data_IF_902441305640
#
_entry.id   IF_902441305640
#
_cell.length_a   1.000
_cell.length_b   1.000
_cell.length_c   1.000
_cell.angle_alpha   90.00
_cell.angle_beta   90.00
_cell.angle_gamma   90.00
#
_symmetry.space_group_name_H-M   'P 1'
#
loop_
_entity.id
_entity.type
_entity.pdbx_description
1 polymer ?
#
# COMPACT_ATOMS: atom_id res chain seq x y z
N UNK A 1 22.30 -1.75 6.22
CA UNK A 1 21.03 -2.06 5.45
C UNK A 1 19.97 -2.67 6.73
N UNK A 2 19.92 -3.39 7.58
CA UNK A 2 19.21 -4.14 8.20
C UNK A 2 18.63 -2.97 9.72
N UNK A 3 19.52 -2.12 10.04
CA UNK A 3 19.39 -0.71 10.98
C UNK A 3 18.51 0.11 9.77
N UNK A 4 18.35 0.28 8.99
CA UNK A 4 18.14 1.40 8.10
C UNK A 4 16.45 1.02 8.04
N UNK A 5 16.52 -0.82 7.40
CA UNK A 5 15.03 -1.18 7.46
C UNK A 5 14.44 -1.24 8.60
N UNK A 6 14.86 -1.34 9.47
CA UNK A 6 13.92 -1.32 11.10
C UNK A 6 13.92 0.23 11.15
N UNK A 7 14.63 1.25 11.54
CA UNK A 7 14.13 2.33 11.44
C UNK A 7 13.11 2.66 10.64
N UNK A 8 13.02 2.71 9.36
CA UNK A 8 11.97 3.17 8.24
C UNK A 8 10.77 2.71 8.90
N UNK A 9 10.95 1.07 8.83
CA UNK A 9 9.62 0.36 9.12
C UNK A 9 8.66 0.57 10.66
N UNK A 10 9.82 1.16 11.44
CA UNK A 10 9.41 1.06 12.97
C UNK A 10 8.85 2.85 12.54
N UNK A 11 9.26 3.73 11.96
CA UNK A 11 9.05 5.08 11.65
C UNK A 11 7.40 4.56 10.97
N UNK A 12 7.08 3.95 9.86
CA UNK A 12 6.16 3.92 9.24
C UNK A 12 5.22 3.43 9.96
N UNK A 13 5.25 2.24 10.89
CA UNK A 13 4.24 1.60 11.98
C UNK A 13 3.72 2.25 12.66
N UNK A 14 4.95 3.33 13.51
CA UNK A 14 4.28 4.21 14.38
C UNK A 14 3.24 5.46 13.40
N UNK A 15 3.85 5.51 12.75
CA UNK A 15 2.76 6.22 11.71
C UNK A 15 1.45 5.90 11.52
N UNK A 16 1.56 5.37 10.76
CA UNK A 16 -0.04 4.31 10.21
C UNK A 16 -0.67 3.99 11.57
N UNK A 17 -0.35 3.30 12.82
CA UNK A 17 -0.56 3.53 13.96
C UNK A 17 -1.62 4.77 14.45
N UNK A 18 -0.47 6.18 14.44
CA UNK A 18 -1.03 7.21 14.60
C UNK A 18 -1.66 8.05 13.72
N UNK A 19 -1.73 7.47 12.07
CA UNK A 19 -3.00 8.04 11.46
C UNK A 19 -4.23 7.83 11.63
N UNK A 20 -4.31 6.24 11.88
CA UNK A 20 -5.76 5.68 12.11
C UNK A 20 -6.64 6.17 13.61
N UNK A 21 -5.42 6.32 14.46
CA UNK A 21 -6.07 6.96 15.88
C UNK A 21 -6.82 8.00 15.46
N UNK A 22 -5.82 9.25 14.49
CA UNK A 22 -6.61 10.78 14.52
C UNK A 22 -7.84 10.44 13.72
N UNK A 23 -7.81 9.58 12.53
CA UNK A 23 -8.49 8.85 11.48
C UNK A 23 -10.08 8.35 12.24
N UNK A 24 -9.94 8.01 13.19
CA UNK A 24 -11.39 7.31 13.94
C UNK A 24 -11.72 8.27 15.16
N UNK A 25 -10.97 9.31 15.69
CA UNK A 25 -11.30 9.82 17.03
C UNK A 25 -12.96 10.50 16.65
N UNK A 26 -13.34 11.37 15.69
CA UNK A 26 -14.67 11.51 15.57
C UNK A 26 -15.22 10.57 15.98
N UNK A 27 -15.49 8.98 16.32
CA UNK A 27 -16.28 8.56 16.29
C UNK A 27 -16.21 8.42 18.23
N UNK A 28 -15.40 8.78 18.42
CA UNK A 28 -15.49 8.92 20.15
C UNK A 28 -16.50 9.94 21.15
N UNK A 29 -16.51 10.99 19.78
CA UNK A 29 -17.51 11.84 20.62
C UNK A 29 -18.96 12.20 19.42
N UNK A 30 -20.10 12.35 20.57
CA UNK A 30 -21.14 13.09 19.32
C UNK A 30 -20.73 14.14 18.89
N UNK A 31 -21.31 14.25 17.35
CA UNK A 31 -20.80 15.03 16.48
C UNK A 31 -21.93 15.24 15.02
N UNK A 32 -22.43 15.95 14.65
CA UNK A 32 -23.36 16.05 13.81
C UNK A 32 -24.70 15.44 14.70
N UNK A 33 -25.07 15.27 15.41
CA UNK A 33 -26.20 14.29 15.72
C UNK A 33 -25.99 12.73 15.42
N UNK A 34 -24.72 12.16 15.38
CA UNK A 34 -24.12 11.08 15.66
C UNK A 34 -23.27 10.46 16.79
N UNK A 35 -23.49 8.93 17.19
CA UNK A 35 -22.44 8.62 17.90
C UNK A 35 -21.79 7.43 16.87
N UNK A 36 -20.64 7.01 16.53
CA UNK A 36 -20.15 5.90 16.03
C UNK A 36 -21.02 6.10 14.50
N UNK A 37 -21.51 7.12 14.07
CA UNK A 37 -21.97 6.78 12.79
C UNK A 37 -23.54 6.84 12.55
N UNK A 38 -24.01 6.81 14.33
CA UNK A 38 -25.65 6.19 13.73
C UNK A 38 -26.31 7.70 14.78
N UNK A 39 -27.26 8.13 14.03
CA UNK A 39 -27.98 9.65 14.59
C UNK A 39 -28.85 8.99 15.75
N UNK A 40 -28.44 9.84 17.00
CA UNK A 40 -28.90 9.28 18.64
C UNK A 40 -29.56 10.70 18.74
N UNK A 41 -30.57 11.03 19.08
CA UNK A 41 -31.75 12.38 19.63
C UNK A 41 -30.77 12.19 20.72
N UNK A 42 -30.35 13.94 20.87
CA UNK A 42 -29.11 14.27 22.37
C UNK A 42 -29.76 13.97 23.73
N UNK A 43 -30.84 14.04 23.67
CA UNK A 43 -31.44 13.53 24.89
C UNK A 43 -31.10 12.28 25.62
N UNK A 44 -30.74 11.56 24.80
CA UNK A 44 -30.66 10.11 24.54
C UNK A 44 -28.74 9.79 24.44
N UNK A 45 -28.07 11.13 24.56
CA UNK A 45 -26.59 10.33 24.52
C UNK A 45 -25.86 9.90 25.44
N UNK A 46 -26.40 10.47 26.64
CA UNK A 46 -25.88 9.99 28.08
C UNK A 46 -26.52 8.62 29.21
N UNK A 47 -27.60 8.25 27.99
CA UNK A 47 -28.49 7.18 28.38
C UNK A 47 -27.12 5.50 28.78
N UNK A 48 -27.90 5.30 30.14
CA UNK A 48 -25.96 4.05 30.33
C UNK A 48 -26.52 2.76 29.46
N UNK A 49 -27.11 2.41 28.46
CA UNK A 49 -26.95 1.75 27.20
C UNK A 49 -26.04 1.96 26.39
N UNK A 50 -26.18 3.35 26.02
CA UNK A 50 -25.55 4.31 24.97
C UNK A 50 -23.85 4.76 25.62
N UNK A 51 -23.75 4.64 26.98
CA UNK A 51 -22.70 5.20 27.75
C UNK A 51 -21.37 3.84 28.18
N UNK A 52 -22.25 2.55 28.14
CA UNK A 52 -21.57 1.74 28.59
C UNK A 52 -20.79 0.71 26.84
N UNK A 53 -22.05 1.01 26.20
CA UNK A 53 -21.08 0.45 24.29
C UNK A 53 -19.88 1.24 24.27
N UNK A 54 -20.44 2.84 24.54
CA UNK A 54 -19.64 3.95 23.97
C UNK A 54 -18.07 3.68 24.88
N UNK A 55 -18.06 3.38 26.02
CA UNK A 55 -16.87 2.91 27.35
C UNK A 55 -16.57 1.99 26.72
N UNK A 56 -17.28 0.65 26.37
CA UNK A 56 -16.35 -0.62 26.05
C UNK A 56 -15.54 -0.50 24.28
N UNK A 57 -16.19 -0.04 23.50
CA UNK A 57 -16.19 0.52 22.04
C UNK A 57 -14.85 1.19 22.10
N UNK A 58 -14.82 2.50 23.05
CA UNK A 58 -13.32 2.76 23.42
C UNK A 58 -12.11 2.06 24.11
N UNK A 59 -12.70 0.98 24.76
CA UNK A 59 -11.32 0.33 25.93
C UNK A 59 -11.00 -0.72 24.95
N UNK A 60 -12.07 -1.25 23.68
CA UNK A 60 -12.06 -2.18 22.99
C UNK A 60 -10.65 -1.52 21.85
N UNK A 61 -10.98 -0.44 21.25
CA UNK A 61 -10.18 -0.07 20.06
C UNK A 61 -8.82 0.75 21.00
N UNK A 62 -8.64 1.16 22.20
CA UNK A 62 -7.48 1.39 22.57
C UNK A 62 -6.61 0.55 23.18
N UNK A 63 -6.85 -0.56 23.16
CA UNK A 63 -6.61 -1.71 23.43
C UNK A 63 -6.39 -2.59 22.34
N UNK A 64 -6.84 -2.54 21.29
CA UNK A 64 -6.06 -3.73 20.12
C UNK A 64 -5.46 -2.45 19.50
N UNK A 65 -5.25 -0.93 19.27
CA UNK A 65 -4.52 0.14 18.99
C UNK A 65 -2.49 -0.50 19.63
N UNK A 66 -3.31 -0.32 21.15
CA UNK A 66 -1.63 -0.34 21.92
C UNK A 66 -0.69 -1.73 21.94
N UNK A 67 -1.81 -3.04 21.78
CA UNK A 67 -1.62 -4.41 21.35
C UNK A 67 -0.77 -4.70 19.82
N UNK A 68 -1.15 -3.94 18.98
CA UNK A 68 -1.10 -3.68 17.54
C UNK A 68 0.58 -2.94 17.61
N UNK A 69 0.40 -1.60 18.14
CA UNK A 69 1.29 -0.90 18.11
C UNK A 69 3.06 -1.42 18.94
N UNK A 70 2.71 -2.29 19.80
CA UNK A 70 4.03 -3.07 20.49
C UNK A 70 4.16 -4.08 19.47
N UNK A 71 3.25 -4.99 18.89
CA UNK A 71 3.39 -5.86 18.45
C UNK A 71 4.29 -5.56 16.55
N UNK A 72 3.88 -4.92 16.07
CA UNK A 72 4.63 -3.90 15.04
C UNK A 72 6.15 -3.87 15.41
N UNK A 73 6.53 -2.89 16.76
CA UNK A 73 7.85 -3.00 16.98
C UNK A 73 8.62 -4.65 17.42
N UNK A 74 7.86 -5.18 17.49
CA UNK A 74 8.28 -7.06 17.98
C UNK A 74 8.77 -7.31 16.30
N UNK A 75 7.68 -7.21 15.31
CA UNK A 75 7.79 -7.77 14.09
C UNK A 75 9.66 -6.84 13.20
N UNK A 76 9.36 -5.57 13.31
CA UNK A 76 10.66 -5.08 13.03
C UNK A 76 11.93 -5.84 13.47
N UNK A 77 11.75 -6.44 14.62
CA UNK A 77 13.36 -7.17 15.02
C UNK A 77 13.27 -8.76 14.50
N UNK A 78 12.06 -8.44 13.78
CA UNK A 78 12.27 -9.88 13.17
C UNK A 78 13.72 -10.01 11.42
N UNK A 79 13.68 -8.75 10.86
CA UNK A 79 14.57 -8.06 10.47
C UNK A 79 15.77 -8.50 10.25
N UNK A 80 16.68 -8.56 11.43
CA UNK A 80 17.36 -9.07 12.19
C UNK A 80 17.62 -10.45 12.11
N UNK A 81 16.82 -10.97 12.19
CA UNK A 81 17.18 -12.59 12.39
C UNK A 81 16.73 -12.70 10.94
N UNK A 82 15.82 -12.83 10.25
CA UNK A 82 15.72 -13.40 8.89
C UNK A 82 14.68 -12.46 8.31
N UNK A 83 15.14 -11.94 6.90
CA UNK A 83 13.87 -10.75 6.34
C UNK A 83 13.28 -11.08 5.92
N UNK A 84 13.02 -12.70 5.40
CA UNK A 84 12.19 -13.24 4.44
C UNK A 84 11.19 -13.45 5.94
N UNK A 85 11.49 -14.04 6.57
CA UNK A 85 10.20 -14.58 7.90
C UNK A 85 9.58 -12.65 8.18
N UNK A 86 10.83 -11.70 8.52
CA UNK A 86 9.94 -10.41 8.59
C UNK A 86 9.02 -10.12 7.42
N UNK A 87 9.50 -10.12 6.46
CA UNK A 87 8.10 -9.70 5.19
C UNK A 87 6.92 -10.43 5.05
N UNK A 88 7.16 -11.61 5.56
CA UNK A 88 5.96 -12.47 5.33
C UNK A 88 5.18 -12.23 7.13
N UNK A 89 5.70 -12.01 8.13
CA UNK A 89 4.97 -11.56 9.15
C UNK A 89 4.52 -9.89 8.91
N UNK A 90 5.47 -9.35 8.51
CA UNK A 90 5.04 -7.79 8.20
C UNK A 90 3.36 -7.40 7.89
N UNK A 91 3.35 -8.26 6.16
CA UNK A 91 2.52 -8.46 5.35
C UNK A 91 0.98 -8.80 6.30
N UNK A 92 0.92 -10.23 6.66
CA UNK A 92 0.39 -10.65 7.58
C UNK A 92 -0.32 -9.41 9.04
N UNK A 93 0.37 -9.15 9.02
CA UNK A 93 -0.01 -8.21 10.89
C UNK A 93 -0.60 -6.99 9.79
N UNK A 94 -0.22 -6.45 8.94
CA UNK A 94 -1.17 -4.89 8.18
C UNK A 94 -1.94 -5.53 7.92
N UNK A 95 -3.01 -6.77 7.57
CA UNK A 95 -3.99 -6.93 7.16
C UNK A 95 -4.79 -7.62 8.17
N UNK A 96 -4.15 -8.08 9.45
CA UNK A 96 -4.99 -8.80 10.50
C UNK A 96 -5.02 -6.63 11.12
N UNK A 97 -4.60 -6.14 11.14
CA UNK A 97 -4.48 -4.52 11.81
C UNK A 97 -5.72 -3.75 11.44
N UNK A 98 -5.66 -3.55 10.02
CA UNK A 98 -6.58 -3.35 9.57
C UNK A 98 -8.57 -4.03 9.34
N UNK A 99 -8.47 -5.35 9.21
CA UNK A 99 -9.49 -5.92 9.35
C UNK A 99 -9.90 -6.07 10.87
N UNK A 100 -8.90 -6.07 11.89
CA UNK A 100 -9.44 -6.04 13.09
C UNK A 100 -9.91 -4.60 13.45
N UNK A 101 -9.31 -3.42 13.19
CA UNK A 101 -9.91 -2.38 13.49
C UNK A 101 -11.25 -2.45 12.83
N UNK A 102 -11.43 -2.29 11.28
CA UNK A 102 -12.61 -2.80 10.73
C UNK A 102 -13.74 -3.22 11.32
N UNK A 103 -13.62 -4.50 11.95
CA UNK A 103 -14.31 -5.27 12.70
C UNK A 103 -14.88 -4.49 14.09
N UNK A 104 -13.68 -3.90 14.55
CA UNK A 104 -14.14 -3.28 16.06
C UNK A 104 -15.31 -2.47 15.57
N UNK A 105 -15.30 -1.30 14.41
CA UNK A 105 -15.69 -0.24 14.33
C UNK A 105 -17.19 -0.78 14.16
N UNK A 106 -17.26 -1.79 12.84
CA UNK A 106 -18.52 -2.20 12.36
C UNK A 106 -19.42 -2.84 13.80
N UNK A 107 -18.95 -3.55 14.10
CA UNK A 107 -19.48 -4.06 15.63
C UNK A 107 -20.62 -3.21 16.54
N UNK A 108 -19.22 -1.89 16.73
CA UNK A 108 -19.52 -0.99 17.98
C UNK A 108 -21.17 -0.26 16.97
N UNK A 109 -20.77 -0.27 15.73
CA UNK A 109 -21.81 0.86 14.62
C UNK A 109 -23.17 -0.11 14.54
N UNK A 110 -23.29 -1.33 14.06
CA UNK A 110 -24.29 -2.33 14.02
C UNK A 110 -25.24 -2.27 16.05
N UNK A 111 -24.13 -2.54 16.96
CA UNK A 111 -24.70 -2.27 18.07
C UNK A 111 -25.38 -0.93 18.31
N UNK A 112 -24.91 -0.11 18.16
CA UNK A 112 -25.50 1.50 18.16
C UNK A 112 -26.65 1.16 17.78
N UNK A 113 -27.03 1.10 16.01
CA UNK A 113 -27.71 1.00 15.43
C UNK A 113 -29.07 -0.11 16.02
N UNK A 114 -28.88 -1.46 16.24
CA UNK A 114 -29.40 -2.04 17.08
C UNK A 114 -30.61 -1.23 18.29
N UNK A 115 -29.51 -0.74 19.12
CA UNK A 115 -30.01 -0.11 20.30
C UNK A 115 -30.81 1.36 20.16
N UNK A 116 -30.76 2.33 19.11
CA UNK A 116 -31.49 3.01 18.50
C UNK A 116 -32.98 2.13 18.01
N UNK A 117 -32.62 1.28 17.16
CA UNK A 117 -34.32 0.61 17.00
C UNK A 117 -35.05 0.12 17.85
N UNK A 118 -34.39 -0.45 18.88
CA UNK A 118 -35.15 -0.95 20.15
C UNK A 118 -35.70 -0.18 20.87
N UNK A 119 -35.47 0.89 21.34
CA UNK A 119 -35.87 2.10 21.32
C UNK A 119 -36.65 3.25 20.99
N UNK A 120 -36.61 2.66 19.67
CA UNK A 120 -37.85 3.61 18.64
C UNK A 120 -36.93 4.86 18.72
N UNK A 121 -35.72 5.48 18.68
CA UNK A 121 -35.01 7.24 18.37
C UNK A 121 -34.88 7.27 17.10
N UNK A 122 -35.83 7.48 16.89
CA UNK A 122 -35.86 8.14 15.23
C UNK A 122 -35.78 9.48 15.19
N UNK A 123 -35.16 10.28 14.64
CA UNK A 123 -34.56 11.61 14.87
C UNK A 123 -35.51 12.43 13.44
N UNK A 124 -36.83 12.81 14.27
CA UNK A 124 -37.61 13.73 12.94
C UNK A 124 -38.67 12.45 12.93
N UNK A 125 -40.02 13.51 12.59
CA UNK A 125 -41.39 12.73 12.37
C UNK A 125 -41.69 11.78 11.36
N UNK A 126 -40.97 11.62 10.01
CA UNK A 126 -40.83 11.53 8.74
C UNK A 126 -39.87 10.64 8.23
N UNK A 127 -39.44 9.48 8.51
CA UNK A 127 -38.54 8.37 7.44
C UNK A 127 -38.33 9.09 6.62
N UNK A 128 -37.03 9.14 6.05
CA UNK A 128 -36.32 9.32 4.47
C UNK A 128 -36.95 10.40 4.06
N UNK A 129 -36.34 11.88 4.17
CA UNK A 129 -36.97 13.12 3.50
C UNK A 129 -35.22 12.70 2.70
N UNK A 130 -35.27 12.65 1.40
CA UNK A 130 -33.79 13.05 0.79
C UNK A 130 -34.18 15.07 0.37
N UNK A 131 -32.95 15.16 1.24
CA UNK A 131 -33.34 16.63 0.93
C UNK A 131 -32.47 17.58 -0.16
N UNK A 132 -33.00 18.18 -1.10
CA UNK A 132 -32.20 18.33 -2.61
C UNK A 132 -32.48 19.94 -2.52
N UNK A 133 -31.12 20.74 -2.50
CA UNK A 133 -30.71 21.74 -2.31
C UNK A 133 -30.85 22.38 -4.30
N UNK A 134 -32.10 22.65 -4.82
CA UNK A 134 -31.95 23.05 -6.54
C UNK A 134 -30.93 24.22 -7.07
N UNK A 135 -30.46 25.06 -5.79
CA UNK A 135 -29.68 26.47 -6.05
C UNK A 135 -28.35 26.14 -5.69
N UNK A 136 -27.79 25.13 -4.85
CA UNK A 136 -26.91 24.66 -4.65
C UNK A 136 -26.61 23.51 -6.04
N UNK A 137 -27.34 22.50 -6.17
CA UNK A 137 -27.32 21.45 -7.42
C UNK A 137 -27.08 22.38 -8.48
N UNK A 138 -27.44 23.71 -9.17
CA UNK A 138 -27.27 24.64 -10.07
C UNK A 138 -25.76 25.03 -9.98
N UNK A 139 -25.56 25.45 -9.08
CA UNK A 139 -23.98 25.67 -8.66
C UNK A 139 -22.74 24.29 -8.67
N UNK A 140 -23.62 23.04 -9.06
CA UNK A 140 -22.28 21.86 -8.99
C UNK A 140 -20.92 21.94 -9.95
N UNK A 141 -21.42 22.71 -10.92
CA UNK A 141 -20.21 22.91 -12.01
C UNK A 141 -18.89 23.85 -11.34
N UNK A 142 -19.21 24.78 -10.60
CA UNK A 142 -18.21 25.34 -10.10
C UNK A 142 -16.67 24.21 -9.65
N UNK A 143 -15.45 24.53 -10.34
CA UNK A 143 -14.20 24.17 -10.50
C UNK A 143 -13.41 25.03 -10.11
N UNK A 144 -12.88 25.06 -8.57
CA UNK A 144 -11.56 25.98 -7.88
C UNK A 144 -10.72 25.81 -8.18
N UNK A 145 -10.37 24.99 -8.59
CA UNK A 145 -8.89 24.07 -8.95
C UNK A 145 -9.21 23.56 -10.43
N UNK A 146 -8.22 23.69 -11.73
CA UNK A 146 -7.88 23.25 -12.65
C UNK A 146 -7.34 21.86 -12.55
N UNK A 147 -8.06 20.34 -13.13
CA UNK A 147 -7.65 19.04 -13.24
C UNK A 147 -6.34 19.08 -14.28
N UNK A 148 -6.07 20.18 -15.42
CA UNK A 148 -5.25 19.97 -16.01
C UNK A 148 -3.50 20.36 -15.69
N UNK A 149 -3.36 20.58 -14.67
CA UNK A 149 -2.41 20.75 -13.74
C UNK A 149 -1.96 18.76 -13.57
N UNK A 150 -2.32 17.96 -13.32
CA UNK A 150 -2.09 16.85 -13.40
C UNK A 150 -1.64 16.35 -14.38
N UNK A 151 -2.41 16.47 -15.51
CA UNK A 151 -2.03 16.38 -16.94
C UNK A 151 -0.64 16.73 -17.59
N UNK A 152 0.05 18.18 -16.90
CA UNK A 152 0.82 18.26 -17.09
C UNK A 152 2.23 17.70 -16.29
N UNK A 153 2.01 17.06 -15.01
CA UNK A 153 2.31 16.96 -13.38
C UNK A 153 3.18 15.02 -14.76
N UNK A 154 1.73 14.56 -14.94
CA UNK A 154 2.27 13.17 -15.68
C UNK A 154 2.80 12.99 -16.98
N UNK A 155 2.74 14.10 -17.65
CA UNK A 155 3.64 14.50 -18.87
C UNK A 155 4.69 14.77 -18.34
N UNK A 156 4.97 15.29 -17.32
CA UNK A 156 6.87 15.87 -16.73
C UNK A 156 7.32 14.34 -16.47
N UNK A 157 6.57 13.48 -16.06
CA UNK A 157 7.13 12.08 -15.11
C UNK A 157 7.36 11.19 -16.27
N UNK A 158 6.74 11.40 -16.91
CA UNK A 158 7.36 10.31 -18.42
C UNK A 158 8.54 10.94 -19.15
N UNK A 159 8.20 12.31 -19.70
CA UNK A 159 9.64 12.70 -19.62
C UNK A 159 10.64 13.04 -19.03
N UNK A 160 10.69 12.58 -17.69
CA UNK A 160 11.79 12.03 -16.66
C UNK A 160 12.21 10.59 -17.03
N UNK A 161 11.74 9.90 -17.75
CA UNK A 161 12.49 8.76 -18.32
C UNK A 161 13.05 8.90 -19.24
N UNK A 162 13.75 9.63 -20.22
CA UNK A 162 14.49 10.16 -21.57
C UNK A 162 15.83 10.05 -21.35
N UNK A 163 16.22 10.31 -19.96
CA UNK A 163 17.91 9.93 -19.30
C UNK A 163 17.99 8.57 -19.70
N UNK A 164 17.28 7.76 -19.62
CA UNK A 164 17.16 6.38 -19.14
C UNK A 164 17.25 5.61 -20.49
N UNK A 165 16.55 5.94 -21.75
CA UNK A 165 17.03 5.39 -22.73
C UNK A 165 18.13 4.52 -23.21
N UNK A 166 18.93 5.42 -22.98
CA UNK A 166 20.57 4.97 -23.13
C UNK A 166 21.21 3.36 -21.79
N UNK A 167 20.04 3.56 -20.98
CA UNK A 167 19.91 2.11 -20.18
C UNK A 167 19.19 1.01 -20.24
N UNK A 168 18.77 0.91 -21.38
CA UNK A 168 17.84 -0.59 -22.00
C UNK A 168 18.51 -1.71 -21.87
N UNK A 169 19.92 -1.61 -21.59
CA UNK A 169 21.25 -2.57 -21.57
C UNK A 169 21.68 -3.17 -20.25
N UNK A 170 21.70 -1.60 -19.00
CA UNK A 170 21.28 -2.03 -17.96
C UNK A 170 20.88 -2.80 -16.62
N UNK A 171 21.33 -3.64 -16.07
CA UNK A 171 20.60 -4.34 -14.91
C UNK A 171 19.22 -3.91 -13.96
N UNK A 172 19.68 -2.17 -14.13
CA UNK A 172 18.43 -1.45 -13.16
C UNK A 172 17.07 -1.19 -13.94
N UNK A 173 17.22 -1.11 -15.39
CA UNK A 173 16.12 -0.53 -16.39
C UNK A 173 14.82 -0.81 -15.91
N UNK A 174 14.90 -2.68 -15.36
CA UNK A 174 13.41 -2.42 -15.01
C UNK A 174 13.28 -2.29 -13.96
N UNK A 175 13.62 -2.11 -12.81
CA UNK A 175 13.47 -1.65 -11.52
C UNK A 175 13.33 -0.25 -11.74
N UNK A 176 13.95 0.93 -13.11
CA UNK A 176 13.55 2.57 -13.06
C UNK A 176 12.50 2.26 -13.42
N UNK A 177 11.81 1.26 -14.42
CA UNK A 177 10.36 1.22 -14.95
C UNK A 177 9.09 1.22 -14.33
N UNK A 178 9.66 0.21 -13.19
CA UNK A 178 8.34 -0.28 -12.31
C UNK A 178 8.35 1.40 -11.59
N UNK A 179 9.51 2.14 -10.88
CA UNK A 179 9.25 2.97 -10.28
C UNK A 179 8.49 3.87 -10.93
N UNK A 180 8.48 4.00 -12.22
CA UNK A 180 8.07 5.07 -13.26
C UNK A 180 6.34 4.69 -13.00
N UNK A 181 6.18 3.60 -13.59
CA UNK A 181 4.79 3.18 -13.53
C UNK A 181 4.22 3.30 -12.21
N UNK A 182 4.74 3.04 -11.18
CA UNK A 182 3.88 2.95 -10.08
C UNK A 182 3.49 4.70 -9.35
N UNK A 183 4.99 5.74 -10.14
CA UNK A 183 4.79 7.02 -9.62
C UNK A 183 3.60 7.56 -10.64
N UNK A 184 3.36 7.10 -11.83
CA UNK A 184 2.43 7.59 -13.20
C UNK A 184 0.98 7.00 -12.82
N UNK A 185 0.65 6.03 -12.18
CA UNK A 185 -0.52 5.64 -11.33
C UNK A 185 -0.82 6.08 -10.16
N UNK A 186 -0.21 6.57 -9.49
CA UNK A 186 -0.42 7.52 -8.19
C UNK A 186 -0.95 8.95 -9.27
N UNK A 187 -0.65 9.65 -9.78
CA UNK A 187 -0.69 10.63 -10.25
C UNK A 187 -2.05 10.54 -11.34
N UNK A 188 -2.23 9.30 -11.74
CA UNK A 188 -3.27 9.20 -12.48
C UNK A 188 -4.88 9.14 -11.51
N UNK A 189 -4.57 8.34 -10.17
CA UNK A 189 -5.72 8.15 -9.50
C UNK A 189 -5.96 9.79 -9.19
N UNK A 190 -4.53 10.69 -8.78
CA UNK A 190 -5.43 11.96 -8.29
C UNK A 190 -6.01 12.55 -9.41
N UNK A 191 -5.37 12.37 -11.37
CA UNK A 191 -6.28 13.21 -11.90
C UNK A 191 -7.67 12.31 -11.37
N UNK A 192 -7.87 11.08 -11.51
CA UNK A 192 -9.36 10.44 -11.82
C UNK A 192 -10.07 10.78 -10.55
N UNK A 193 -9.74 10.84 -9.53
CA UNK A 193 -10.59 11.30 -7.98
C UNK A 193 -11.01 12.68 -8.28
N UNK A 194 -9.81 13.72 -8.22
CA UNK A 194 -10.07 14.85 -8.67
C UNK A 194 -11.39 15.35 -10.09
N UNK A 195 -11.36 14.96 -11.05
CA UNK A 195 -12.11 14.89 -11.73
C UNK A 195 -13.61 14.61 -11.32
N UNK A 196 -14.14 13.28 -11.01
CA UNK A 196 -14.84 12.67 -10.29
C UNK A 196 -15.43 13.60 -8.88
N UNK A 197 -14.73 14.39 -8.52
CA UNK A 197 -14.80 15.09 -7.21
C UNK A 197 -15.71 16.46 -7.50
N UNK A 198 -15.02 17.17 -8.47
CA UNK A 198 -15.29 18.14 -9.34
C UNK A 198 -16.61 18.20 -9.87
N UNK A 199 -16.99 16.64 -10.30
CA UNK A 199 -17.92 16.40 -11.39
C UNK A 199 -19.15 16.01 -9.85
N UNK A 200 -19.32 15.36 -9.01
CA UNK A 200 -19.66 15.20 -7.93
C UNK A 200 -21.23 16.44 -7.60
N UNK A 201 -21.68 16.26 -7.33
CA UNK A 201 -23.26 17.30 -7.26
C UNK A 201 -23.37 17.24 -5.53
N UNK A 202 -23.38 18.81 -5.98
CA UNK A 202 -23.39 19.34 -4.48
C UNK A 202 -24.70 18.61 -3.02
N UNK A 203 -24.26 18.34 -1.83
CA UNK A 203 -25.10 18.29 -1.15
C UNK A 203 -25.32 19.40 -0.04
N UNK A 204 -27.12 18.78 0.33
CA UNK A 204 -27.77 20.05 1.33
C UNK A 204 -27.59 19.45 2.78
N UNK A 205 -26.78 20.39 2.97
CA UNK A 205 -26.21 20.53 4.84
C UNK A 205 -27.06 21.26 5.53
N UNK A 206 -28.06 22.40 5.01
CA UNK A 206 -28.52 23.33 5.62
C UNK A 206 -30.06 23.75 4.78
N UNK A 207 -31.23 24.30 5.29
CA UNK A 207 -32.04 25.20 4.64
C UNK A 207 -31.79 26.16 4.06
N UNK A 208 -30.50 26.67 4.22
CA UNK A 208 -30.06 28.09 3.60
C UNK A 208 -29.05 27.64 2.71
N UNK A 209 -29.44 27.86 1.65
CA UNK A 209 -28.83 26.83 0.42
C UNK A 209 -26.72 28.43 0.23
N UNK A 210 -27.03 29.28 0.47
CA UNK A 210 -25.69 30.20 0.82
C UNK A 210 -24.70 28.90 1.46
N UNK A 211 -25.20 28.68 2.53
CA UNK A 211 -24.60 27.63 3.55
C UNK A 211 -23.88 26.47 2.51
N UNK A 212 -24.96 26.13 2.09
CA UNK A 212 -24.84 24.42 1.26
C UNK A 212 -23.53 25.01 0.20
N UNK A 213 -23.65 26.00 -0.48
CA UNK A 213 -23.23 26.36 -2.14
C UNK A 213 -21.36 26.78 -1.62
N UNK A 214 -21.16 27.50 -0.29
CA UNK A 214 -19.89 27.97 0.39
C UNK A 214 -19.32 26.71 0.98
N UNK A 215 -20.25 25.23 2.08
CA UNK A 215 -19.21 24.48 2.07
C UNK A 215 -18.81 23.34 1.27
N UNK A 216 -19.85 23.41 -0.16
CA UNK A 216 -19.72 22.27 -1.08
C UNK A 216 -18.37 23.17 -1.78
N UNK A 217 -17.97 24.25 -2.12
CA UNK A 217 -17.30 24.77 -3.15
C UNK A 217 -15.83 24.48 -2.55
N UNK A 218 -16.22 25.04 -0.45
CA UNK A 218 -14.82 24.72 -0.02
C UNK A 218 -14.43 23.44 0.22
N UNK A 219 -14.98 22.24 0.12
CA UNK A 219 -14.85 21.11 0.09
C UNK A 219 -13.88 20.45 -1.21
N UNK A 220 -14.49 21.05 -2.58
CA UNK A 220 -14.14 20.71 -3.88
C UNK A 220 -12.45 21.40 -3.75
N UNK A 221 -12.43 22.50 -3.10
CA UNK A 221 -11.38 23.03 -3.46
C UNK A 221 -10.20 22.10 -2.61
N UNK A 222 -10.14 22.17 -1.38
CA UNK A 222 -9.54 21.16 -0.42
C UNK A 222 -9.36 19.86 -1.14
N UNK A 223 -10.31 18.87 -1.58
CA UNK A 223 -10.09 18.39 -2.14
C UNK A 223 -9.30 17.68 -3.40
N UNK A 224 -9.35 19.55 -4.90
CA UNK A 224 -8.69 19.09 -5.99
C UNK A 224 -7.45 19.47 -5.41
N UNK A 225 -7.14 20.22 -4.21
CA UNK A 225 -5.91 20.91 -3.64
C UNK A 225 -5.24 19.41 -2.97
N UNK A 226 -5.71 19.01 -2.31
CA UNK A 226 -5.24 17.60 -1.99
C UNK A 226 -4.60 16.72 -2.82
N UNK A 227 -5.40 16.43 -3.79
CA UNK A 227 -5.01 15.77 -5.17
C UNK A 227 -3.90 16.58 -5.91
N UNK A 228 -4.44 17.50 -6.27
CA UNK A 228 -2.68 18.27 -6.91
C UNK A 228 -1.04 17.83 -6.21
N UNK A 229 -1.33 18.49 -4.90
CA UNK A 229 -0.34 18.39 -3.88
C UNK A 229 0.24 16.72 -3.64
N UNK A 230 -0.87 15.85 -3.67
CA UNK A 230 0.00 14.78 -3.70
C UNK A 230 0.67 14.40 -5.13
N UNK A 231 -0.14 14.69 -5.94
CA UNK A 231 0.53 14.56 -7.33
C UNK A 231 2.14 15.35 -7.65
N UNK A 232 2.00 16.65 -7.18
CA UNK A 232 3.26 17.72 -7.07
C UNK A 232 4.43 16.79 -6.19
N UNK A 233 3.92 16.57 -5.07
CA UNK A 233 4.74 16.11 -4.32
C UNK A 233 5.48 14.20 -4.65
N UNK A 234 4.62 13.29 -5.10
CA UNK A 234 4.90 12.17 -6.24
C UNK A 234 5.79 12.11 -7.00
N UNK A 235 5.66 13.60 -7.94
CA UNK A 235 6.67 14.21 -8.90
C UNK A 235 8.14 14.95 -8.35
N UNK A 236 8.11 14.98 -7.63
CA UNK A 236 8.90 15.79 -6.55
C UNK A 236 9.75 14.45 -6.10
N UNK A 237 9.19 13.63 -5.54
CA UNK A 237 9.90 12.11 -5.06
C UNK A 237 10.48 11.39 -6.62
N UNK A 238 9.94 11.24 -7.63
CA UNK A 238 10.23 10.88 -8.77
C UNK A 238 11.43 11.71 -9.20
N UNK A 239 11.30 12.62 -9.39
CA UNK A 239 12.17 13.30 -10.10
C UNK A 239 13.73 13.96 -9.57
N UNK A 240 13.36 13.20 -7.82
CA UNK A 240 14.89 12.82 -6.92
C UNK A 240 15.22 12.17 -7.55
N UNK A 241 14.41 10.94 -7.52
CA UNK A 241 14.64 9.54 -7.93
C UNK A 241 16.13 9.42 -8.68
N UNK A 242 15.09 9.80 -9.44
CA UNK A 242 15.62 10.22 -11.48
C UNK A 242 17.40 10.66 -11.61
N UNK A 243 17.36 12.12 -11.06
CA UNK A 243 18.13 12.88 -10.79
C UNK A 243 19.48 12.14 -9.90
N UNK A 244 19.51 11.40 -9.21
CA UNK A 244 20.26 10.30 -7.89
C UNK A 244 20.58 9.70 -8.99
N UNK A 245 19.75 8.52 -9.42
CA UNK A 245 20.28 7.56 -10.37
C UNK A 245 21.19 8.02 -11.72
N UNK A 246 21.01 9.15 -12.19
CA UNK A 246 22.34 9.68 -13.31
C UNK A 246 23.46 9.96 -12.52
N UNK A 247 23.51 10.96 -11.05
CA UNK A 247 24.58 11.73 -10.73
C UNK A 247 25.22 10.35 -10.35
N UNK A 248 24.69 9.26 -9.92
CA UNK A 248 25.34 8.14 -9.19
C UNK A 248 25.44 6.94 -10.60
N UNK A 249 25.49 6.72 -11.89
CA UNK A 249 25.27 6.18 -12.96
C UNK A 249 24.64 4.39 -12.27
N UNK A 250 23.93 4.92 -11.27
CA UNK A 250 22.67 3.54 -10.80
C UNK A 250 21.81 3.43 -10.05
N UNK A 251 21.18 2.75 -9.59
CA UNK A 251 20.33 2.51 -8.77
C UNK A 251 20.96 2.18 -7.00
N UNK A 252 21.30 3.52 -6.28
CA UNK A 252 21.87 2.81 -5.52
C UNK A 252 20.63 3.15 -4.43
N UNK A 253 21.31 2.26 -3.05
CA UNK A 253 20.67 2.69 -2.09
C UNK A 253 19.76 3.60 -1.31
N UNK A 254 20.63 4.52 -1.50
CA UNK A 254 20.04 6.30 -1.25
C UNK A 254 19.19 6.56 -1.95
N UNK A 255 18.95 6.17 -3.47
CA UNK A 255 18.03 7.09 -4.37
C UNK A 255 16.53 6.37 -4.10
N UNK A 256 16.77 4.94 -3.60
CA UNK A 256 15.70 3.95 -3.44
C UNK A 256 15.52 4.42 -1.94
N UNK A 257 15.99 4.62 -0.49
CA UNK A 257 15.33 5.34 0.13
C UNK A 257 14.53 6.98 0.33
N UNK A 258 15.19 7.70 -0.27
CA UNK A 258 14.92 8.95 -0.91
C UNK A 258 13.73 9.26 -1.28
N UNK A 259 13.34 8.26 -2.25
CA UNK A 259 11.88 7.86 -2.91
C UNK A 259 10.84 7.61 -2.05
N UNK A 260 11.20 6.29 -1.56
CA UNK A 260 10.21 5.97 -0.29
C UNK A 260 9.93 6.76 0.67
N UNK A 261 10.89 7.87 1.43
CA UNK A 261 11.06 8.24 2.38
C UNK A 261 9.73 9.99 1.65
N UNK A 262 9.64 10.49 0.35
CA UNK A 262 8.82 11.55 0.11
C UNK A 262 7.66 11.08 -0.55
N UNK A 263 7.48 9.41 -1.13
CA UNK A 263 6.17 9.06 -1.32
C UNK A 263 5.19 9.09 0.26
N UNK A 264 5.91 8.65 1.22
CA UNK A 264 5.42 8.70 2.77
C UNK A 264 5.06 10.28 3.17
N UNK A 265 5.90 11.26 2.51
CA UNK A 265 5.27 12.33 2.85
C UNK A 265 4.01 13.00 2.03
N UNK A 266 4.14 12.29 1.00
CA UNK A 266 3.11 12.82 -0.07
C UNK A 266 1.93 12.01 0.52
N UNK A 267 2.05 10.89 1.42
CA UNK A 267 0.13 10.05 1.89
C UNK A 267 0.46 11.04 2.86
N UNK A 268 1.73 11.60 3.96
CA UNK A 268 1.29 12.13 5.14
C UNK A 268 0.26 13.58 4.59
N UNK A 269 1.16 14.33 3.65
CA UNK A 269 0.43 15.63 3.31
C UNK A 269 -1.30 15.27 2.52
N UNK A 270 -1.53 14.45 1.93
CA UNK A 270 -2.62 14.47 1.50
C UNK A 270 -3.36 14.25 2.75
N UNK A 271 -2.89 13.22 4.20
CA UNK A 271 -4.37 13.15 5.24
C UNK A 271 -3.94 14.40 5.98
N UNK A 272 -2.85 15.32 5.92
CA UNK A 272 -3.64 16.13 6.85
C UNK A 272 -4.46 17.63 6.16
N UNK A 273 -4.28 17.46 5.13
CA UNK A 273 -4.82 18.27 4.37
C UNK A 273 -6.50 18.15 4.07
N UNK A 274 -6.99 16.95 4.04
CA UNK A 274 -8.13 15.99 4.41
C UNK A 274 -8.82 16.22 6.07
N UNK A 275 -7.98 16.20 7.03
CA UNK A 275 -8.63 16.61 8.10
C UNK A 275 -8.40 18.00 8.31
N UNK A 276 -8.07 19.10 7.24
CA UNK A 276 -8.26 20.42 7.87
C UNK A 276 -9.15 20.84 6.84
N UNK A 277 -9.38 20.13 5.85
CA UNK A 277 -11.09 20.24 4.90
C UNK A 277 -12.22 20.04 5.91
N UNK A 278 -12.22 18.56 6.71
CA UNK A 278 -13.14 18.20 7.82
C UNK A 278 -13.19 19.13 8.79
N UNK A 279 -12.25 19.35 9.42
CA UNK A 279 -12.36 20.27 10.02
C UNK A 279 -13.17 21.71 10.02
N UNK A 280 -12.54 22.45 8.73
CA UNK A 280 -12.88 23.89 8.15
C UNK A 280 -14.30 23.27 7.89
N UNK A 281 -15.04 22.34 7.10
CA UNK A 281 -16.12 22.11 7.45
C UNK A 281 -16.98 21.67 8.67
N UNK A 282 -16.77 21.30 9.47
CA UNK A 282 -17.49 21.23 10.63
C UNK A 282 -17.19 22.52 11.39
N UNK A 283 -16.63 23.60 11.35
CA UNK A 283 -16.60 25.11 11.63
C UNK A 283 -17.42 25.71 11.20
N UNK A 284 -17.94 25.69 9.83
CA UNK A 284 -18.45 26.49 8.82
C UNK A 284 -20.13 25.89 9.26
N UNK A 285 -20.28 24.55 9.29
CA UNK A 285 -22.00 24.13 10.32
C UNK A 285 -22.09 24.29 10.91
N UNK A 286 -20.90 24.67 12.20
CA UNK A 286 -21.63 25.16 13.38
C UNK A 286 -21.78 26.60 13.62
N UNK A 287 -21.84 27.27 12.50
CA UNK A 287 -22.72 28.56 12.74
C UNK A 287 -23.75 28.31 11.95
N UNK A 288 -24.28 27.32 11.53
CA UNK A 288 -25.36 27.20 10.98
C UNK A 288 -27.19 26.89 11.89
N UNK A 289 -27.64 27.76 11.57
CA UNK A 289 -28.56 27.87 12.79
C UNK A 289 -29.72 26.89 12.59
N UNK A 290 -30.04 26.20 10.66
CA UNK A 290 -30.93 25.53 10.43
C UNK A 290 -30.62 24.59 9.62
N UNK A 291 -29.65 23.70 10.04
CA UNK A 291 -28.82 22.33 10.07
C UNK A 291 -30.52 21.17 9.30
N UNK A 292 -29.82 20.93 8.70
CA UNK A 292 -31.13 19.91 7.40
C UNK A 292 -30.22 17.79 8.53
N UNK A 293 -31.16 17.71 8.95
CA UNK A 293 -31.03 16.42 9.53
C UNK A 293 -31.69 15.47 8.70
N UNK A 294 -30.93 14.52 7.89
CA UNK A 294 -31.68 13.60 7.67
C UNK A 294 -30.84 12.09 8.12
N UNK A 295 -32.44 11.49 8.83
CA UNK A 295 -31.99 10.29 9.43
C UNK A 295 -32.18 9.19 8.36
N UNK A 296 -31.09 8.69 7.87
CA UNK A 296 -31.26 7.69 6.76
C UNK A 296 -30.12 6.66 7.18
N UNK A 297 -29.88 6.58 8.86
CA UNK A 297 -29.28 5.02 9.03
C UNK A 297 -30.12 3.85 8.78
N UNK A 298 -31.17 3.67 8.18
CA UNK A 298 -31.50 2.04 7.21
C UNK A 298 -30.50 1.69 6.64
N UNK A 299 -30.22 2.92 5.60
CA UNK A 299 -29.28 2.58 4.91
C UNK A 299 -27.88 2.09 4.91
N UNK A 300 -27.64 2.96 6.11
CA UNK A 300 -26.28 2.09 6.93
C UNK A 300 -26.01 1.52 8.22
N UNK A 301 -27.15 0.47 8.59
CA UNK A 301 -27.45 -0.36 9.04
C UNK A 301 -26.13 -1.29 9.35
N UNK A 302 -25.38 -1.62 8.47
CA UNK A 302 -24.44 -2.94 8.33
C UNK A 302 -23.10 -2.72 8.34
N UNK A 303 -23.20 -1.34 8.65
CA UNK A 303 -22.10 0.15 9.11
C UNK A 303 -21.42 -0.19 7.45
N UNK A 304 -22.01 -0.19 6.43
CA UNK A 304 -21.89 0.15 4.70
C UNK A 304 -22.95 0.52 4.32
N UNK A 305 -22.51 1.54 3.21
CA UNK A 305 -23.75 2.43 2.81
C UNK A 305 -24.22 1.18 1.57
N UNK A 306 -25.58 0.57 1.35
CA UNK A 306 -26.71 0.38 0.57
C UNK A 306 -27.86 1.27 0.79
N UNK A 307 -27.80 2.22 -0.76
CA UNK A 307 -28.84 2.82 -1.34
C UNK A 307 -29.20 2.56 -2.71
N UNK A 308 -30.14 1.68 -3.12
CA UNK A 308 -30.15 1.78 -4.37
C UNK A 308 -30.86 2.59 -5.41
N UNK A 309 -31.46 3.59 -4.47
CA UNK A 309 -32.35 5.07 -4.83
C UNK A 309 -30.58 6.10 -5.19
N UNK A 310 -29.81 5.94 -4.65
CA UNK A 310 -28.39 7.01 -4.61
C UNK A 310 -27.87 6.12 -6.19
N UNK A 311 -27.64 7.14 -6.84
CA UNK A 311 -26.93 6.98 -7.90
C UNK A 311 -25.53 6.87 -7.79
N UNK A 312 -25.07 7.78 -6.35
CA UNK A 312 -23.55 7.68 -6.67
C UNK A 312 -22.63 6.56 -6.06
N UNK A 313 -22.08 6.06 -6.49
CA UNK A 313 -20.61 4.94 -6.32
C UNK A 313 -20.06 5.59 -5.31
N UNK A 314 -19.09 6.70 -4.74
CA UNK A 314 -18.38 6.89 -3.65
C UNK A 314 -19.62 7.79 -3.09
N UNK A 315 -19.74 7.74 -1.55
CA UNK A 315 -20.35 8.72 -0.50
C UNK A 315 -19.59 8.84 0.52
N UNK A 316 -19.75 9.83 0.80
CA UNK A 316 -18.64 10.34 2.71
C UNK A 316 -19.06 9.16 3.57
N UNK A 317 -17.91 8.65 3.84
CA UNK A 317 -18.00 7.61 4.98
C UNK A 317 -18.30 8.29 6.46
N UNK A 318 -19.06 7.42 6.90
CA UNK A 318 -19.56 7.84 8.58
C UNK A 318 -18.87 7.60 9.61
N UNK A 319 -18.13 6.50 9.70
CA UNK A 319 -17.34 5.56 10.63
C UNK A 319 -15.64 6.47 10.75
N UNK A 320 -15.51 6.36 9.29
CA UNK A 320 -14.19 7.53 8.87
C UNK A 320 -14.64 8.79 8.32
N UNK A 321 -14.51 10.02 8.50
CA UNK A 321 -15.27 11.41 8.32
C UNK A 321 -14.33 11.87 7.46
N UNK A 322 -12.93 11.28 6.85
CA UNK A 322 -11.64 11.61 6.25
C UNK A 322 -12.43 10.67 4.76
N UNK A 323 -13.09 10.03 4.79
CA UNK A 323 -12.81 8.86 3.86
C UNK A 323 -14.29 8.84 3.02
N UNK A 324 -14.18 8.02 1.66
CA UNK A 324 -15.35 7.88 1.41
C UNK A 324 -15.60 6.16 1.14
N UNK A 325 -17.12 6.00 1.46
CA UNK A 325 -17.52 4.72 1.23
C UNK A 325 -18.38 4.17 -0.11
N UNK A 326 -18.22 3.16 -0.01
CA UNK A 326 -18.68 2.53 -1.14
C UNK A 326 -20.48 2.54 -1.14
N UNK A 327 -21.74 2.47 -2.09
CA UNK A 327 -22.92 2.09 -2.31
C UNK A 327 -22.61 0.77 -2.68
N UNK A 328 -22.95 0.39 -1.70
CA UNK A 328 -23.18 -1.49 -2.03
C UNK A 328 -24.41 -1.90 -2.58
N UNK A 329 -25.12 -0.99 -2.98
CA UNK A 329 -26.43 -1.20 -3.54
C UNK A 329 -25.84 -1.16 -5.63
N UNK A 330 -25.34 -0.36 -5.97
CA UNK A 330 -24.23 -0.56 -6.95
C UNK A 330 -23.08 -1.77 -7.32
N UNK A 331 -23.44 -1.86 -8.67
CA UNK A 331 -22.49 -3.34 -8.97
C UNK A 331 -21.33 -2.99 -9.09
N UNK A 332 -20.49 -1.72 -9.64
CA UNK A 332 -19.61 -0.75 -9.71
C UNK A 332 -18.55 -1.24 -8.00
N UNK A 333 -19.52 -0.52 -7.27
CA UNK A 333 -18.75 -1.08 -6.11
C UNK A 333 -18.99 -2.20 -4.94
N UNK A 334 -19.44 -3.70 -5.86
CA UNK A 334 -19.24 -4.88 -5.47
C UNK A 334 -18.18 -5.31 -6.40
N UNK A 335 -17.52 -5.40 -7.17
CA UNK A 335 -17.09 -5.33 -8.53
C UNK A 335 -15.25 -4.84 -8.26
N UNK A 336 -15.47 -3.39 -7.45
CA UNK A 336 -14.15 -2.59 -6.89
C UNK A 336 -13.50 -3.55 -5.83
N UNK A 337 -14.72 -3.73 -4.75
CA UNK A 337 -14.20 -4.54 -3.45
C UNK A 337 -13.69 -6.09 -4.06
N UNK A 338 -14.44 -6.42 -4.58
CA UNK A 338 -14.01 -8.21 -5.06
C UNK A 338 -12.64 -7.85 -5.59
N UNK A 339 -12.22 -6.94 -6.74
CA UNK A 339 -11.07 -6.74 -7.14
C UNK A 339 -9.69 -6.78 -6.60
N UNK A 340 -10.39 -5.46 -5.60
CA UNK A 340 -9.40 -4.91 -4.21
C UNK A 340 -9.31 -6.08 -3.81
N UNK A 341 -9.79 -6.85 -2.89
CA UNK A 341 -9.93 -8.27 -2.12
C UNK A 341 -8.99 -9.47 -2.83
N UNK A 342 -9.48 -9.67 -4.09
CA UNK A 342 -8.55 -10.47 -4.80
C UNK A 342 -7.40 -10.10 -5.41
N UNK A 343 -7.34 -9.22 -4.99
CA UNK A 343 -5.67 -8.64 -5.64
C UNK A 343 -4.89 -8.81 -4.05
N UNK A 344 -5.38 -8.30 -2.79
CA UNK A 344 -4.14 -8.41 -1.75
C UNK A 344 -4.38 -9.54 -1.67
N UNK A 345 -5.35 -10.54 -1.67
CA UNK A 345 -5.48 -11.88 -0.90
C UNK A 345 -4.14 -12.76 -2.29
N UNK A 346 -4.23 -12.68 -3.14
CA UNK A 346 -3.70 -12.79 -4.43
C UNK A 346 -1.80 -12.51 -4.21
N UNK A 347 -1.48 -10.87 -3.41
CA UNK A 347 -0.43 -10.39 -3.37
C UNK A 347 -0.09 -11.19 -2.09
N UNK A 348 -0.37 -11.49 -0.99
CA UNK A 348 -0.44 -11.88 0.35
C UNK A 348 0.56 -13.65 -0.29
N UNK A 349 -0.91 -14.68 -0.85
CA UNK A 349 -0.41 -15.98 -1.66
C UNK A 349 0.98 -15.76 -2.36
N UNK A 350 1.12 -14.90 -3.25
CA UNK A 350 1.95 -14.89 -4.27
C UNK A 350 3.23 -14.49 -3.36
N UNK A 351 3.23 -13.63 -2.33
CA UNK A 351 4.32 -13.67 -1.52
C UNK A 351 4.99 -14.69 -0.53
N UNK A 352 4.21 -15.59 -0.27
CA UNK A 352 4.59 -16.81 0.67
C UNK A 352 4.76 -17.18 -0.51
N UNK A 353 4.50 -17.89 -1.36
CA UNK A 353 4.61 -18.91 -2.60
C UNK A 353 6.37 -18.36 -3.50
N UNK A 354 6.21 -16.88 -3.28
CA UNK A 354 8.09 -16.46 -3.59
C UNK A 354 9.01 -16.77 -2.84
N UNK A 355 7.93 -16.85 -1.46
CA UNK A 355 9.69 -16.38 -0.63
C UNK A 355 9.67 -17.27 0.78
N UNK A 356 8.50 -18.04 0.92
CA UNK A 356 9.14 -19.65 1.49
C UNK A 356 10.32 -20.53 1.24
N UNK A 357 10.48 -20.84 -0.23
CA UNK A 357 11.68 -21.39 -1.15
C UNK A 357 12.83 -21.18 -0.04
N UNK A 358 13.11 -19.64 -0.06
CA UNK A 358 14.33 -18.81 0.68
C UNK A 358 14.51 -19.10 2.09
N UNK A 359 13.33 -19.64 3.12
CA UNK A 359 13.75 -19.83 4.61
C UNK A 359 14.66 -21.19 4.75
N UNK A 360 14.28 -22.35 3.57
CA UNK A 360 15.25 -23.30 3.90
C UNK A 360 16.30 -23.47 2.25
N UNK A 361 17.13 -22.85 2.01
CA UNK A 361 18.01 -23.14 1.10
C UNK A 361 18.78 -24.22 1.00
N UNK A 362 18.36 -25.04 0.07
CA UNK A 362 19.34 -26.33 -0.79
C UNK A 362 19.58 -26.24 -2.05
N UNK A 363 20.77 -26.37 -2.35
CA UNK A 363 21.66 -26.46 -3.68
C UNK A 363 21.39 -28.07 -3.91
N UNK A 364 20.87 -28.38 -4.99
CA UNK A 364 20.73 -29.73 -5.41
C UNK A 364 21.27 -30.05 -6.77
N UNK A 365 22.23 -30.86 -6.36
CA UNK A 365 23.49 -30.71 -8.14
C UNK A 365 23.15 -32.36 -8.34
N UNK A 366 22.59 -32.53 -9.51
CA UNK A 366 22.48 -33.78 -10.31
C UNK A 366 23.18 -34.18 -11.28
N UNK A 367 24.04 -34.68 -11.70
CA UNK A 367 24.76 -35.12 -12.54
C UNK A 367 24.17 -36.64 -13.33
N UNK A 368 24.43 -36.40 -14.97
CA UNK A 368 23.65 -37.39 -15.72
C UNK A 368 25.08 -37.72 -16.56
N UNK A 369 25.06 -38.66 -17.41
CA UNK A 369 26.08 -39.08 -18.62
C UNK A 369 26.04 -37.96 -19.56
N UNK A 370 25.35 -37.01 -19.72
CA UNK A 370 25.37 -35.86 -20.63
C UNK A 370 25.29 -34.83 -20.28
N UNK A 371 24.34 -34.26 -18.53
CA UNK A 371 24.24 -33.10 -18.45
C UNK A 371 24.38 -32.81 -16.65
N UNK A 372 24.88 -31.70 -16.25
CA UNK A 372 24.80 -31.32 -15.03
C UNK A 372 23.79 -30.44 -14.80
N UNK A 373 22.57 -30.64 -13.39
CA UNK A 373 21.33 -30.05 -13.26
C UNK A 373 21.70 -29.58 -11.95
N UNK A 374 21.37 -28.11 -12.23
CA UNK A 374 21.19 -27.40 -10.43
C UNK A 374 19.81 -26.58 -10.47
N UNK A 375 19.64 -26.81 -9.08
CA UNK A 375 18.41 -26.26 -9.03
C UNK A 375 18.43 -25.39 -7.16
N UNK A 376 17.83 -25.06 -6.74
CA UNK A 376 17.21 -24.22 -6.03
C UNK A 376 16.80 -23.34 -6.06
N UNK A 377 15.86 -23.03 -4.56
CA UNK A 377 14.73 -22.17 -4.51
C UNK A 377 13.46 -21.98 -5.95
N UNK A 378 13.50 -23.06 -6.68
CA UNK A 378 12.68 -23.26 -7.38
C UNK A 378 13.70 -22.60 -9.04
N UNK A 379 14.76 -22.14 -8.84
CA UNK A 379 15.57 -21.98 -10.05
C UNK A 379 16.07 -23.31 -10.30
N UNK A 380 16.80 -23.20 -11.79
CA UNK A 380 17.12 -24.49 -12.00
C UNK A 380 18.15 -23.75 -13.11
N UNK A 381 19.25 -24.20 -13.36
CA UNK A 381 20.41 -24.63 -14.34
C UNK A 381 20.23 -25.77 -15.19
N UNK A 382 20.24 -26.26 -16.54
CA UNK A 382 20.79 -27.36 -17.10
C UNK A 382 21.75 -26.90 -18.05
N UNK A 383 22.84 -27.64 -18.20
CA UNK A 383 24.70 -27.47 -18.29
C UNK A 383 24.66 -28.78 -18.77
N UNK A 384 24.80 -28.98 -20.56
CA UNK A 384 25.66 -29.65 -21.47
C UNK A 384 26.86 -29.94 -21.28
N UNK A 385 27.31 -31.19 -20.65
CA UNK A 385 28.67 -31.37 -20.49
C UNK A 385 29.57 -31.29 -22.18
N UNK A 386 29.13 -31.64 -23.15
CA UNK A 386 29.61 -30.97 -24.32
C UNK A 386 30.13 -30.36 -24.32
N UNK A 387 28.71 -28.89 -23.63
CA UNK A 387 29.17 -27.37 -24.25
C UNK A 387 30.14 -26.79 -22.97
N UNK A 388 30.42 -27.68 -22.56
CA UNK A 388 31.31 -27.08 -21.06
C UNK A 388 32.75 -25.94 -22.06
N UNK A 389 33.01 -24.79 -22.28
CA UNK A 389 34.15 -23.79 -22.54
C UNK A 389 35.41 -24.23 -21.75
N UNK A 390 34.48 -23.09 -19.97
CA UNK A 390 35.34 -23.00 -19.53
C UNK A 390 34.60 -23.72 -17.79
N UNK A 391 35.88 -24.64 -17.02
CA UNK A 391 35.50 -25.07 -15.96
C UNK A 391 36.76 -24.83 -15.08
N UNK A 392 36.41 -24.21 -14.01
CA UNK A 392 36.78 -23.52 -12.75
C UNK A 392 36.63 -24.17 -11.55
N UNK A 393 37.96 -24.07 -11.09
CA UNK A 393 37.43 -24.41 -9.51
C UNK A 393 37.68 -23.24 -8.61
N UNK A 394 37.44 -22.11 -7.26
CA UNK A 394 38.02 -21.35 -7.03
C UNK A 394 38.02 -21.62 -5.60
N UNK A 395 38.84 -20.93 -4.66
CA UNK A 395 38.59 -20.24 -3.18
C UNK A 395 37.20 -19.82 -2.98
N UNK A 396 36.62 -19.10 -3.60
CA UNK A 396 36.18 -17.98 -3.26
C UNK A 396 35.06 -17.62 -4.11
N UNK A 397 33.97 -17.36 -4.19
CA UNK A 397 33.31 -15.94 -5.53
C UNK A 397 34.64 -14.69 -5.79
N UNK A 398 34.58 -14.87 -7.53
CA UNK A 398 35.42 -13.62 -7.66
C UNK A 398 34.27 -12.10 -6.93
N UNK A 399 35.36 -11.46 -6.70
CA UNK A 399 34.76 -9.52 -6.45
C UNK A 399 34.69 -9.39 -7.75
N UNK A 400 33.33 -9.75 -7.98
CA UNK A 400 32.58 -9.51 -9.02
C UNK A 400 31.33 -8.83 -8.94
N UNK A 401 31.07 -7.22 -8.69
CA UNK A 401 30.08 -7.10 -8.87
C UNK A 401 28.64 -7.28 -9.22
N UNK A 402 27.98 -8.34 -8.61
CA UNK A 402 26.92 -9.32 -8.82
C UNK A 402 25.71 -8.73 -8.99
N UNK A 403 25.26 -8.39 -9.89
CA UNK A 403 23.53 -7.54 -9.57
C UNK A 403 22.62 -8.60 -9.67
N UNK A 404 21.43 -9.21 -8.88
CA UNK A 404 20.56 -9.60 -8.85
C UNK A 404 19.72 -9.24 -10.03
N UNK A 405 19.33 -10.24 -11.00
CA UNK A 405 18.19 -9.47 -11.96
C UNK A 405 16.96 -10.45 -11.28
N UNK A 406 16.84 -11.80 -10.80
CA UNK A 406 15.70 -12.58 -10.34
C UNK A 406 16.60 -13.65 -9.63
N UNK A 407 16.14 -13.60 -8.18
CA UNK A 407 16.27 -14.30 -7.39
C UNK A 407 16.52 -14.16 -5.85
N UNK A 408 17.29 -14.70 -4.43
CA UNK A 408 17.53 -14.20 -3.56
C UNK A 408 18.69 -14.11 -3.32
N UNK A 409 19.12 -12.48 -2.42
CA UNK A 409 20.52 -12.70 -1.97
C UNK A 409 20.45 -12.10 -0.95
N UNK A 410 21.09 -12.77 0.25
CA UNK A 410 21.17 -12.08 1.42
C UNK A 410 22.65 -12.35 1.94
N UNK A 411 22.88 -12.26 3.00
CA UNK A 411 24.15 -12.18 3.97
C UNK A 411 24.57 -13.72 3.99
N UNK A 412 23.48 -14.64 3.54
CA UNK A 412 24.26 -16.18 3.70
C UNK A 412 24.17 -17.04 2.58
N UNK A 413 23.77 -16.14 1.45
CA UNK A 413 23.69 -17.25 -0.16
C UNK A 413 23.37 -16.23 -1.31
N UNK A 414 23.22 -16.44 -2.42
CA UNK A 414 22.96 -15.68 -3.84
C UNK A 414 22.61 -17.14 -4.31
N UNK A 415 20.82 -17.17 -4.40
CA UNK A 415 20.06 -18.10 -5.28
C UNK A 415 19.68 -17.59 -6.33
N UNK A 416 19.21 -17.75 -8.04
CA UNK A 416 18.83 -17.04 -9.01
C UNK A 416 19.85 -16.50 -9.92
N UNK A 417 18.85 -16.25 -10.73
CA UNK A 417 19.85 -14.95 -11.89
C UNK A 417 20.41 -13.61 -11.69
N UNK A 418 21.89 -13.47 -11.94
CA UNK A 418 22.29 -11.97 -12.04
C UNK A 418 23.04 -11.80 -12.98
N UNK A 419 23.61 -10.49 -13.11
CA UNK A 419 24.16 -10.14 -13.57
C UNK A 419 25.64 -9.44 -13.39
N UNK A 420 27.41 -9.91 -13.28
CA UNK A 420 28.33 -9.39 -13.00
C UNK A 420 28.71 -8.77 -14.13
N UNK A 421 29.60 -7.57 -13.53
CA UNK A 421 30.53 -6.37 -14.62
C UNK A 421 31.40 -7.75 -15.77
N UNK A 422 32.03 -8.74 -15.32
CA UNK A 422 33.00 -9.24 -16.06
C UNK A 422 32.05 -10.54 -16.69
N UNK A 423 31.29 -11.18 -15.77
CA UNK A 423 30.86 -12.19 -15.98
C UNK A 423 29.37 -12.27 -16.94
N UNK A 424 29.42 -11.21 -17.36
CA UNK A 424 27.55 -10.76 -17.86
C UNK A 424 26.40 -11.38 -17.23
N UNK A 425 25.83 -11.94 -18.22
CA UNK A 425 24.23 -12.80 -17.48
C UNK A 425 24.66 -13.88 -16.85
N UNK A 426 24.34 -14.49 -15.62
CA UNK A 426 25.34 -15.64 -14.87
C UNK A 426 24.14 -16.06 -13.68
N UNK A 427 23.88 -17.63 -13.40
CA UNK A 427 23.22 -18.03 -12.40
C UNK A 427 24.33 -18.36 -11.75
N UNK A 428 23.90 -18.02 -10.50
CA UNK A 428 24.56 -18.04 -8.45
C UNK A 428 23.62 -19.34 -8.03
N UNK A 429 24.20 -19.88 -8.00
CA UNK A 429 23.87 -21.17 -6.36
C UNK A 429 25.14 -21.28 -5.32
N UNK A 430 25.05 -19.87 -4.73
CA UNK A 430 26.15 -19.84 -3.84
C UNK A 430 25.61 -19.82 -2.55
N UNK A 431 26.19 -20.55 -1.57
CA UNK A 431 26.25 -19.77 0.21
C UNK A 431 27.72 -19.34 0.23
N UNK A 432 27.74 -18.28 0.86
CA UNK A 432 28.85 -17.11 0.94
C UNK A 432 30.12 -17.97 1.72
N UNK A 433 29.53 -18.16 2.62
CA UNK A 433 30.55 -18.84 3.68
C UNK A 433 31.31 -20.03 3.44
N UNK A 434 30.79 -20.48 2.44
CA UNK A 434 31.67 -22.57 2.05
C UNK A 434 32.19 -21.66 0.52
N UNK A 435 33.28 -22.79 0.97
CA UNK A 435 34.16 -22.89 -0.50
C UNK A 435 34.17 -24.62 -0.18
N UNK A 436 35.04 -24.92 -1.67
CA UNK A 436 35.24 -24.15 -2.96
C UNK A 436 34.42 -23.45 -3.88
N UNK A 437 34.14 -22.91 -5.03
CA UNK A 437 33.21 -22.70 -5.96
C UNK A 437 33.34 -22.65 -7.06
N UNK A 438 32.71 -23.59 -7.54
CA UNK A 438 33.08 -24.37 -9.16
C UNK A 438 32.34 -23.23 -10.19
N UNK A 439 32.67 -22.78 -11.11
CA UNK A 439 32.62 -22.17 -12.57
C UNK A 439 32.82 -23.11 -13.30
N UNK A 440 31.49 -22.79 -14.19
CA UNK A 440 30.89 -23.71 -15.54
C UNK A 440 30.46 -22.70 -16.13
N UNK A 441 31.40 -22.52 -17.25
CA UNK A 441 30.73 -21.73 -18.44
C UNK A 441 30.28 -22.48 -19.58
N UNK A 442 29.21 -21.75 -20.71
CA UNK A 442 28.98 -22.62 -22.11
C UNK A 442 28.66 -21.32 -22.50
N UNK A 443 28.49 -21.54 -23.76
CA UNK A 443 28.65 -20.41 -25.07
C UNK A 443 27.07 -19.62 -25.04
N UNK A 444 26.51 -20.04 -23.99
CA UNK A 444 24.52 -19.77 -23.77
C UNK A 444 24.58 -19.57 -22.45
N UNK A 445 25.58 -20.19 -21.72
CA UNK A 445 25.62 -19.62 -19.82
C UNK A 445 26.76 -19.52 -19.24
N UNK A 446 26.84 -18.79 -17.61
CA UNK A 446 27.20 -19.15 -17.06
C UNK A 446 26.92 -19.20 -15.34
N UNK A 447 27.26 -20.51 -15.10
CA UNK A 447 26.83 -21.21 -13.79
C UNK A 447 28.13 -21.13 -12.59
N UNK A 448 27.54 -20.54 -11.29
CA UNK A 448 28.67 -20.41 -10.45
C UNK A 448 27.98 -21.44 -9.05
N UNK A 449 28.56 -22.48 -8.62
CA UNK A 449 27.86 -23.01 -7.99
C UNK A 449 28.91 -23.45 -6.43
N UNK A 450 28.21 -23.55 -5.29
CA UNK A 450 28.70 -24.30 -4.33
C UNK A 450 27.86 -25.37 -3.23
N UNK A 451 28.15 -26.15 -2.73
CA UNK A 451 27.73 -27.33 -1.69
C UNK A 451 28.30 -27.00 -0.37
N UNK A 452 27.51 -27.30 0.67
CA UNK A 452 27.72 -27.32 1.95
C UNK A 452 28.60 -28.66 2.70
N UNK A 453 28.07 -30.05 1.54
CA UNK A 453 28.57 -31.28 1.48
C UNK A 453 29.98 -31.31 1.16
N UNK A 454 30.82 -31.94 2.15
CA UNK A 454 32.37 -31.67 1.93
C UNK A 454 32.66 -32.89 0.59
N UNK A 455 33.39 -32.03 -0.77
CA UNK A 455 34.08 -32.85 -0.96
C UNK A 455 32.77 -32.69 -2.89
N UNK A 456 31.48 -32.71 -2.69
CA UNK A 456 30.95 -32.44 -4.03
C UNK A 456 31.36 -31.73 -4.61
N UNK A 457 31.88 -30.54 -4.43
CA UNK A 457 32.23 -29.82 -5.74
C UNK A 457 33.28 -30.23 -6.29
N UNK A 458 34.55 -30.67 -5.15
CA UNK A 458 35.59 -31.31 -5.85
C UNK A 458 34.82 -32.25 -7.18
N UNK A 459 34.78 -33.51 -6.32
CA UNK A 459 34.02 -34.12 -7.10
C UNK A 459 33.50 -33.77 -8.24
N UNK A 460 32.64 -33.46 -8.30
CA UNK A 460 32.16 -32.87 -10.02
C UNK A 460 32.83 -32.13 -11.05
N UNK A 461 34.08 -31.45 -10.51
CA UNK A 461 34.76 -30.79 -10.82
C UNK A 461 35.87 -31.74 -11.45
N UNK A 462 35.98 -32.66 -10.46
CA UNK A 462 37.17 -34.16 -10.78
C UNK A 462 36.43 -35.36 -12.15
N UNK A 463 35.16 -34.84 -11.80
CA UNK A 463 34.21 -35.72 -12.94
C UNK A 463 33.86 -35.18 -14.32
N UNK A 464 34.10 -33.88 -14.29
CA UNK A 464 33.44 -32.73 -15.78
C UNK A 464 35.22 -32.82 -16.25
N UNK A 465 36.22 -32.99 -15.84
CA UNK A 465 37.39 -32.94 -15.77
C UNK A 465 38.00 -33.83 -16.64
N UNK A 466 37.54 -34.91 -16.44
CA UNK A 466 37.74 -36.56 -16.97
C UNK A 466 36.78 -36.87 -18.32
N UNK A 467 36.22 -36.48 -18.18
CA UNK A 467 34.74 -36.23 -19.57
C UNK A 467 35.79 -35.40 -20.81
#
# INVERSE_FOLDING_TARGET
MKIVMFILFFVCNMFTVLIIRFAYESNYRYNNGMLIGVHIPGDHVNDDDVTRLMTRFKKSMKYFQNINAVLSIAICFLNFVNIIIFVIMYTIWILVFVCGIMYIQLSAHQKMYLLKVQNGWFVGSQKQKVFIDTRACANADATPISFRYHIIIIAAELLALIPFYSWTERAYFSMIIVFAICTVIVSVFGLVFHIYMNRRQNQAYSLNSDINNIVNLTMKKYIASAMLVMSLLNFVAWITFVLMCIIQDTVGDLSFWMYIILQLLSGCTLTVILILARNRKNEMLKADTQPVFVDDDDYWKTGFYYNPNDPHLFVPDRLCSTNYSLNYARTGAKVFTGTITAILLGTLIWTIVVLAPFLHVTIDIKTTESTVNVSSCGYTSSINIDDIIELKLMDKLPDDHFFKSNGGATESYLVGRFKGNTYGKCSLYIFKDVSPVLLIKTDSQTVFINSKDDGEIVNLYNSLKND
#
